data_IF_792520077430
#
_entry.id   IF_792520077430
#
_cell.length_a   1.000
_cell.length_b   1.000
_cell.length_c   1.000
_cell.angle_alpha   90.00
_cell.angle_beta   90.00
_cell.angle_gamma   90.00
#
_symmetry.space_group_name_H-M   'P 1'
#
loop_
_entity.id
_entity.type
_entity.pdbx_description
1 polymer ?
#
# COMPACT_ATOMS: atom_id res chain seq x y z
N UNK A 1 -2.21 -32.90 -7.83
CA UNK A 1 -3.00 -31.78 -7.50
C UNK A 1 -1.64 -30.85 -6.80
N UNK A 2 -1.53 -29.53 -7.49
CA UNK A 2 -0.37 -28.77 -6.52
C UNK A 2 -1.34 -28.21 -5.45
N UNK A 3 -1.16 -28.43 -4.03
CA UNK A 3 -1.36 -27.93 -2.88
C UNK A 3 -1.01 -26.98 -3.12
N UNK A 4 -2.32 -25.68 -3.25
CA UNK A 4 -2.07 -24.21 -3.00
C UNK A 4 -1.52 -23.92 -1.64
N UNK A 5 -0.54 -23.11 -1.66
CA UNK A 5 0.84 -22.56 -0.66
C UNK A 5 -0.57 -21.42 0.19
N UNK A 6 -1.16 -21.49 1.29
CA UNK A 6 -1.78 -20.63 1.86
C UNK A 6 -1.25 -19.43 1.65
N UNK A 7 -1.93 -18.30 1.37
CA UNK A 7 -1.70 -16.53 1.34
C UNK A 7 -1.71 -16.09 2.94
N UNK A 8 -0.51 -15.77 3.36
CA UNK A 8 -0.34 -15.08 4.91
C UNK A 8 -0.41 -13.73 4.44
N UNK A 9 -1.54 -13.03 5.06
CA UNK A 9 -1.32 -11.66 5.47
C UNK A 9 -0.31 -11.35 6.61
N UNK A 10 0.32 -10.33 6.72
CA UNK A 10 1.26 -9.90 7.68
C UNK A 10 0.48 -8.81 8.53
N UNK A 11 0.29 -7.99 9.24
CA UNK A 11 -0.46 -6.93 9.92
C UNK A 11 0.74 -5.99 10.68
N UNK A 12 1.39 -4.85 9.94
CA UNK A 12 2.48 -4.33 10.25
C UNK A 12 1.86 -3.01 11.38
N UNK A 13 2.44 -2.85 12.30
CA UNK A 13 2.88 -1.94 13.61
C UNK A 13 3.88 -1.16 13.71
N UNK A 14 3.73 -0.05 14.40
CA UNK A 14 5.36 0.62 14.71
C UNK A 14 6.29 -0.20 15.08
N UNK A 15 5.78 -1.13 16.12
CA UNK A 15 6.63 -2.48 16.88
C UNK A 15 7.46 -3.39 15.99
N UNK A 16 6.82 -3.72 15.16
CA UNK A 16 6.98 -4.83 14.19
C UNK A 16 7.51 -4.12 12.81
N UNK A 17 7.83 -2.74 12.99
CA UNK A 17 7.96 -2.39 11.49
C UNK A 17 9.54 -2.97 10.83
N UNK A 18 10.37 -2.64 11.88
CA UNK A 18 11.33 -2.86 11.23
C UNK A 18 11.86 -4.32 10.88
N UNK A 19 11.29 -4.87 12.25
CA UNK A 19 11.73 -6.58 12.04
C UNK A 19 10.87 -7.30 10.25
N UNK A 20 9.58 -6.50 9.99
CA UNK A 20 9.36 -6.92 8.61
C UNK A 20 9.58 -6.17 7.35
N UNK A 21 10.41 -4.95 7.60
CA UNK A 21 11.31 -4.41 6.78
C UNK A 21 12.94 -5.42 6.14
N UNK A 22 13.65 -6.11 7.58
CA UNK A 22 14.24 -6.97 7.33
C UNK A 22 14.07 -8.33 6.65
N UNK A 23 12.63 -8.58 6.57
CA UNK A 23 11.97 -9.84 6.07
C UNK A 23 11.97 -9.39 4.61
N UNK A 24 11.12 -8.24 4.03
CA UNK A 24 11.48 -7.82 2.98
C UNK A 24 12.63 -7.74 2.29
N UNK A 25 13.11 -6.95 2.69
CA UNK A 25 15.03 -6.88 2.34
C UNK A 25 15.37 -8.07 1.49
N UNK A 26 15.57 -9.38 2.67
CA UNK A 26 15.33 -10.86 2.04
C UNK A 26 14.80 -10.68 1.31
N UNK A 27 13.47 -10.92 1.20
CA UNK A 27 12.70 -11.44 -0.17
C UNK A 27 12.69 -10.80 -1.17
N UNK A 28 12.87 -9.37 -1.56
CA UNK A 28 13.32 -8.66 -2.57
C UNK A 28 14.83 -8.88 -3.53
N UNK A 29 14.95 -9.65 -3.10
CA UNK A 29 16.08 -10.29 -3.82
C UNK A 29 15.87 -11.48 -4.56
N UNK A 30 14.80 -11.93 -3.84
CA UNK A 30 14.13 -13.41 -4.67
C UNK A 30 12.85 -13.21 -5.46
N UNK A 31 12.48 -12.02 -5.24
CA UNK A 31 11.05 -11.78 -5.26
C UNK A 31 10.92 -10.31 -6.15
N UNK A 32 11.26 -10.00 -7.29
CA UNK A 32 11.71 -9.02 -7.85
C UNK A 32 10.01 -8.26 -8.78
N UNK A 33 9.00 -8.45 -7.86
CA UNK A 33 7.57 -7.87 -8.62
C UNK A 33 7.11 -7.72 -7.28
N UNK A 34 6.51 -6.85 -7.18
CA UNK A 34 5.68 -6.25 -5.64
C UNK A 34 4.27 -5.46 -6.22
N UNK A 35 3.18 -6.14 -6.34
CA UNK A 35 2.32 -4.90 -5.83
C UNK A 35 1.67 -4.11 -4.96
N UNK A 36 1.53 -2.75 -5.07
CA UNK A 36 1.02 -1.94 -3.84
C UNK A 36 -0.34 -1.85 -3.87
N UNK A 37 -1.08 -1.08 -2.88
CA UNK A 37 -2.67 -0.45 -2.39
C UNK A 37 -2.39 0.23 -1.55
N UNK A 38 -3.14 0.82 -1.49
CA UNK A 38 -3.22 2.38 -0.76
C UNK A 38 -4.59 3.00 -0.16
N UNK A 39 -4.83 2.87 1.12
CA UNK A 39 -6.04 3.28 1.71
C UNK A 39 -6.50 4.59 2.23
N UNK A 40 -6.97 5.33 1.29
CA UNK A 40 -7.29 7.25 1.87
C UNK A 40 -8.50 7.21 2.73
N UNK A 41 -8.55 8.22 3.47
CA UNK A 41 -9.67 8.67 3.59
C UNK A 41 -10.86 9.76 3.23
N UNK A 42 -11.11 8.85 1.59
CA UNK A 42 -11.79 9.25 0.48
C UNK A 42 -11.13 10.90 -0.38
N UNK A 43 -12.31 11.23 -0.50
CA UNK A 43 -11.51 12.54 -1.44
C UNK A 43 -12.44 13.81 -1.05
N UNK A 44 -12.00 15.06 -0.55
CA UNK A 44 -12.51 16.17 -0.25
C UNK A 44 -12.57 17.17 -1.56
N UNK A 45 -11.36 16.86 -2.32
CA UNK A 45 -11.81 18.06 -3.37
C UNK A 45 -12.20 17.01 -4.62
N UNK A 46 -13.46 17.67 -5.53
CA UNK A 46 -13.94 16.73 -6.79
C UNK A 46 -14.24 17.91 -7.52
N UNK A 47 -13.74 17.09 -8.15
CA UNK A 47 -14.41 18.02 -10.19
C UNK A 47 -15.57 18.00 -10.35
N UNK A 48 -15.96 19.29 -11.09
CA UNK A 48 -17.47 19.04 -11.22
C UNK A 48 -17.63 17.90 -12.32
N UNK A 49 -19.04 17.05 -12.46
CA UNK A 49 -19.13 16.41 -13.89
C UNK A 49 -18.56 16.60 -15.39
N UNK A 50 -18.73 18.03 -15.17
CA UNK A 50 -18.32 18.62 -16.92
C UNK A 50 -16.90 18.43 -17.04
N UNK A 51 -16.07 18.92 -15.88
CA UNK A 51 -14.18 18.27 -15.99
C UNK A 51 -14.17 16.81 -16.10
N UNK A 52 -15.11 16.42 -15.51
CA UNK A 52 -14.57 14.77 -14.99
C UNK A 52 -14.85 14.17 -17.01
N UNK A 53 -16.05 14.83 -17.55
CA UNK A 53 -16.15 14.48 -18.86
C UNK A 53 -15.55 14.61 -20.13
N UNK A 54 -14.86 16.03 -19.22
CA UNK A 54 -13.70 16.31 -20.54
C UNK A 54 -12.38 15.57 -20.30
N UNK A 55 -12.19 14.92 -19.28
CA UNK A 55 -11.49 13.83 -19.15
C UNK A 55 -9.60 14.18 -19.14
N UNK A 56 -9.46 15.89 -18.98
CA UNK A 56 -8.11 16.29 -19.09
C UNK A 56 -7.30 15.70 -17.97
N UNK A 57 -5.95 14.61 -18.44
CA UNK A 57 -4.85 14.59 -17.30
C UNK A 57 -4.66 15.73 -16.50
N UNK A 58 -4.49 16.86 -16.89
CA UNK A 58 -3.45 17.79 -16.43
C UNK A 58 -4.44 18.13 -14.65
N UNK A 59 -5.45 18.32 -15.16
CA UNK A 59 -6.97 18.54 -14.12
C UNK A 59 -7.15 17.73 -13.54
N UNK A 60 -7.11 16.27 -13.42
CA UNK A 60 -7.31 15.01 -13.00
C UNK A 60 -6.41 14.78 -11.68
N UNK A 61 -4.79 15.09 -12.26
CA UNK A 61 -3.65 15.77 -11.56
C UNK A 61 -4.28 16.30 -10.30
N UNK A 62 -4.18 17.63 -11.07
CA UNK A 62 -3.95 18.78 -10.13
C UNK A 62 -5.21 18.53 -8.72
N UNK A 63 -6.17 17.45 -8.86
CA UNK A 63 -7.43 17.15 -7.44
C UNK A 63 -6.69 16.28 -7.06
N UNK A 64 -6.00 15.27 -7.84
CA UNK A 64 -4.83 14.04 -7.35
C UNK A 64 -4.20 15.00 -6.33
N UNK A 65 -3.55 15.47 -6.54
CA UNK A 65 -2.62 16.35 -5.73
C UNK A 65 -3.14 17.09 -4.34
N UNK A 66 -4.05 17.74 -4.77
CA UNK A 66 -4.77 18.47 -3.75
C UNK A 66 -5.29 17.40 -2.71
N UNK A 67 -5.93 16.41 -3.21
CA UNK A 67 -6.67 15.13 -2.23
C UNK A 67 -4.94 14.97 -0.92
N UNK A 68 -4.22 14.35 -1.72
CA UNK A 68 -2.91 13.65 -1.42
C UNK A 68 -2.26 14.54 -0.42
N UNK A 69 -2.09 16.09 -1.07
CA UNK A 69 -1.39 17.10 -0.20
C UNK A 69 -2.55 17.28 1.61
N UNK A 70 -3.47 17.32 1.50
CA UNK A 70 -4.61 17.35 2.37
C UNK A 70 -5.07 16.42 3.32
N UNK A 71 -4.79 14.88 2.51
CA UNK A 71 -4.96 13.46 3.06
C UNK A 71 -3.59 13.09 3.88
N UNK A 72 -4.25 11.58 4.88
CA UNK A 72 -3.07 10.92 5.42
C UNK A 72 -3.16 9.83 4.73
N UNK A 73 -1.60 9.09 4.43
CA UNK A 73 -2.56 7.09 4.10
C UNK A 73 -2.93 7.07 5.58
N UNK A 74 -4.03 5.84 5.47
CA UNK A 74 -4.56 5.08 6.15
C UNK A 74 -3.64 3.48 6.42
N UNK A 75 -3.65 3.20 4.90
CA UNK A 75 -3.01 1.74 5.19
C UNK A 75 -2.53 2.05 3.95
N UNK A 76 -1.07 1.12 3.68
CA UNK A 76 0.00 0.51 2.59
C UNK A 76 -0.19 -0.70 2.58
N UNK A 77 -0.53 -1.55 1.45
CA UNK A 77 -0.35 -3.06 1.00
C UNK A 77 0.88 -3.34 0.11
N UNK A 78 1.70 -4.29 0.79
CA UNK A 78 2.81 -4.97 -0.48
C UNK A 78 2.28 -6.33 -0.72
N UNK A 79 2.48 -7.06 -1.94
CA UNK A 79 2.83 -8.04 -1.90
C UNK A 79 3.54 -8.20 -3.16
N UNK A 80 4.55 -9.70 -2.45
CA UNK A 80 5.66 -9.98 -3.41
C UNK A 80 5.69 -11.08 -3.66
N UNK A 81 6.04 -11.29 -5.36
CA UNK A 81 5.78 -12.66 -6.11
C UNK A 81 7.06 -13.25 -6.98
N UNK A 82 7.65 -14.26 -7.29
CA UNK A 82 8.35 -14.35 -8.37
C UNK A 82 8.35 -14.51 -9.75
N UNK A 83 6.85 -14.00 -9.95
CA UNK A 83 6.31 -14.34 -11.26
C UNK A 83 5.83 -14.95 -12.23
N UNK A 84 5.81 -16.54 -11.41
CA UNK A 84 5.22 -17.71 -12.06
C UNK A 84 3.74 -17.71 -11.64
N UNK A 85 3.32 -16.82 -10.55
CA UNK A 85 1.49 -17.00 -9.78
C UNK A 85 1.20 -16.13 -9.38
N UNK A 86 0.95 -14.77 -9.83
CA UNK A 86 -0.04 -13.43 -9.18
C UNK A 86 -1.54 -14.17 -8.89
N UNK A 87 -1.63 -15.10 -8.11
CA UNK A 87 -3.21 -15.41 -8.04
C UNK A 87 -3.68 -14.27 -7.58
N UNK A 88 -4.99 -14.37 -8.27
CA UNK A 88 -5.84 -12.93 -8.26
C UNK A 88 -6.92 -13.33 -6.80
N UNK A 89 -6.90 -14.51 -6.21
CA UNK A 89 -7.28 -14.33 -5.05
C UNK A 89 -6.15 -13.72 -3.87
N UNK A 90 -5.15 -13.61 -3.84
CA UNK A 90 -3.96 -12.77 -3.29
C UNK A 90 -4.49 -11.33 -2.98
N UNK A 91 -4.27 -11.08 -4.48
CA UNK A 91 -4.57 -9.31 -4.68
C UNK A 91 -6.44 -8.69 -4.61
N UNK A 92 -7.55 -9.77 -4.22
CA UNK A 92 -8.52 -9.77 -3.71
C UNK A 92 -8.15 -9.55 -1.87
N UNK A 93 -7.35 -10.03 -1.30
CA UNK A 93 -7.00 -10.50 -0.14
C UNK A 93 -6.78 -9.23 0.43
N UNK A 94 -5.41 -8.07 -0.57
CA UNK A 94 -5.07 -6.62 0.03
C UNK A 94 -6.69 -5.92 0.10
N UNK A 95 -7.60 -6.30 -0.15
CA UNK A 95 -8.64 -5.17 -0.32
C UNK A 95 -9.53 -5.47 0.48
N UNK A 96 -9.95 -6.79 1.36
CA UNK A 96 -10.58 -7.25 2.32
C UNK A 96 -10.59 -6.83 3.84
N UNK A 97 -9.51 -5.97 3.82
CA UNK A 97 -8.90 -5.48 5.33
C UNK A 97 -9.63 -4.75 5.72
N UNK A 98 -10.41 -4.46 7.03
CA UNK A 98 -10.53 -3.48 7.48
C UNK A 98 -9.96 -2.83 8.52
N UNK A 99 -10.11 -1.72 8.24
CA UNK A 99 -9.19 -0.65 9.21
C UNK A 99 -9.75 -0.59 10.66
N UNK A 100 -8.71 -0.93 11.20
CA UNK A 100 -9.00 0.07 12.77
C UNK A 100 -8.45 0.71 13.37
N UNK A 101 -9.26 1.70 13.21
CA UNK A 101 -8.53 3.32 13.54
C UNK A 101 -8.62 3.28 15.01
N UNK A 102 -8.71 3.04 15.56
CA UNK A 102 -8.38 3.19 17.01
C UNK A 102 -6.35 2.50 17.34
N UNK A 103 -6.68 1.34 16.70
CA UNK A 103 -5.30 0.81 16.79
C UNK A 103 -4.34 1.14 15.64
N UNK A 104 -4.55 1.60 14.92
CA UNK A 104 -3.75 2.64 14.17
C UNK A 104 -3.42 4.16 14.87
N UNK A 105 -4.37 4.61 15.56
CA UNK A 105 -4.04 6.47 16.57
C UNK A 105 -2.83 5.33 17.63
N UNK A 106 -2.74 4.41 18.20
CA UNK A 106 -2.25 3.81 19.13
C UNK A 106 -1.09 3.69 18.34
N UNK A 107 -1.23 2.71 17.49
CA UNK A 107 0.20 1.71 16.85
C UNK A 107 0.82 2.21 15.62
N UNK A 108 0.13 2.87 15.03
CA UNK A 108 0.48 3.43 13.87
C UNK A 108 1.91 3.52 13.38
N UNK A 109 2.26 3.06 12.35
CA UNK A 109 3.59 3.60 11.85
C UNK A 109 3.52 4.98 11.01
N UNK A 110 4.32 5.99 11.40
CA UNK A 110 4.80 7.44 10.61
C UNK A 110 5.51 7.29 9.62
N UNK A 111 4.63 8.36 8.82
CA UNK A 111 4.80 8.15 7.14
C UNK A 111 6.55 8.30 7.00
N UNK A 112 7.17 8.90 7.74
CA UNK A 112 8.64 9.70 8.45
C UNK A 112 9.42 8.51 8.26
N UNK A 113 9.09 7.24 9.39
CA UNK A 113 9.94 6.19 9.60
C UNK A 113 9.59 5.34 8.66
N UNK A 114 8.16 5.23 8.00
CA UNK A 114 7.93 4.29 6.71
C UNK A 114 8.98 4.24 5.90
N UNK A 115 9.22 5.39 5.05
CA UNK A 115 9.94 6.04 4.21
C UNK A 115 11.61 5.93 4.46
N UNK A 116 12.11 6.37 5.51
CA UNK A 116 13.37 5.76 5.65
C UNK A 116 13.78 4.45 5.62
N UNK A 117 12.84 3.70 6.29
CA UNK A 117 12.91 1.94 6.23
C UNK A 117 12.85 1.50 4.49
N UNK A 118 12.14 2.03 3.76
CA UNK A 118 11.80 1.71 2.17
C UNK A 118 12.93 2.30 1.80
N UNK A 119 13.38 3.57 1.84
CA UNK A 119 14.97 4.05 1.29
C UNK A 119 16.08 2.62 1.73
N UNK A 120 16.33 2.19 2.71
CA UNK A 120 17.73 2.11 3.31
C UNK A 120 17.11 0.47 2.89
N UNK A 121 16.19 -0.08 3.01
CA UNK A 121 15.71 -1.31 2.80
C UNK A 121 16.32 -1.74 1.26
N UNK A 122 15.63 -1.09 0.43
CA UNK A 122 16.05 -1.04 -1.17
C UNK A 122 17.01 -0.93 -1.92
N UNK A 123 17.81 0.30 -1.21
CA UNK A 123 19.24 0.88 -1.84
C UNK A 123 20.25 -0.01 -1.36
N UNK A 124 20.46 -0.86 -0.38
CA UNK A 124 21.28 -1.97 0.40
C UNK A 124 21.50 -3.20 -0.08
#
# INVERSE_FOLDING_TARGET
MLRKKPVIVRQVFADGLQYEFELIRSAVLMYRFVSMDTEFPGTIFKPSKQIIQEGDPAINYEYLRSNVDALQIIQLGFLSDSGDNCDLESIELLKRQDTDFVKNREKGITSSDFAILMCVSIMS
#
